data_IF_978426290159
#
_entry.id   IF_978426290159
#
_cell.length_a   1.000
_cell.length_b   1.000
_cell.length_c   1.000
_cell.angle_alpha   90.00
_cell.angle_beta   90.00
_cell.angle_gamma   90.00
#
_symmetry.space_group_name_H-M   'P 1'
#
loop_
_entity.id
_entity.type
_entity.pdbx_description
1 polymer ?
#
# COMPACT_ATOMS: atom_id res chain seq x y z
N UNK A 1 -12.76 -17.47 -14.90
CA UNK A 1 -11.47 -17.91 -13.86
C UNK A 1 -10.43 -17.14 -14.15
N UNK A 2 -9.38 -16.72 -13.11
CA UNK A 2 -8.15 -15.79 -13.51
C UNK A 2 -8.42 -14.21 -13.80
N UNK A 3 -8.97 -13.36 -12.60
CA UNK A 3 -8.25 -12.43 -12.05
C UNK A 3 -7.04 -11.92 -11.71
N UNK A 4 -6.00 -12.28 -12.35
CA UNK A 4 -4.52 -12.66 -12.23
C UNK A 4 -3.77 -12.37 -13.24
N UNK A 5 -4.16 -11.55 -14.26
CA UNK A 5 -2.92 -11.08 -15.52
C UNK A 5 -2.04 -9.84 -14.88
N UNK A 6 -3.12 -8.55 -14.12
CA UNK A 6 -2.51 -7.11 -14.43
C UNK A 6 -1.57 -6.49 -13.41
N UNK A 7 -1.52 -7.56 -12.11
CA UNK A 7 -0.63 -6.82 -10.86
C UNK A 7 0.81 -6.22 -11.93
N UNK A 8 1.71 -7.61 -12.49
CA UNK A 8 2.82 -6.68 -12.59
C UNK A 8 2.59 -5.94 -13.83
N UNK A 9 1.74 -6.20 -14.60
CA UNK A 9 1.80 -4.55 -15.86
C UNK A 9 1.31 -3.66 -14.93
N UNK A 10 0.41 -3.61 -13.78
CA UNK A 10 0.12 -2.44 -13.11
C UNK A 10 1.68 -1.68 -12.33
N UNK A 11 2.21 -2.70 -11.98
CA UNK A 11 3.23 -2.40 -10.84
C UNK A 11 4.65 -1.64 -11.71
N UNK A 12 4.57 -2.41 -12.87
CA UNK A 12 5.45 -1.54 -13.85
C UNK A 12 5.41 -0.83 -14.60
N UNK A 13 4.13 0.03 -14.54
CA UNK A 13 3.54 1.29 -15.38
C UNK A 13 3.65 1.72 -14.19
N UNK A 14 3.21 1.64 -12.73
CA UNK A 14 3.47 2.26 -11.63
C UNK A 14 4.87 3.09 -11.01
N UNK A 15 5.48 1.60 -11.49
CA UNK A 15 7.28 2.19 -11.18
C UNK A 15 7.80 3.67 -12.39
N UNK A 16 7.51 2.98 -13.81
CA UNK A 16 7.31 4.07 -14.79
C UNK A 16 7.26 5.73 -13.93
N UNK A 17 5.55 5.53 -13.51
CA UNK A 17 4.98 6.82 -13.81
C UNK A 17 6.24 7.23 -11.99
N UNK A 18 6.02 6.54 -11.10
CA UNK A 18 6.51 7.20 -10.11
C UNK A 18 8.09 7.67 -10.14
N UNK A 19 8.56 7.04 -11.40
CA UNK A 19 10.31 7.45 -11.38
C UNK A 19 10.33 8.48 -11.95
N UNK A 20 9.61 9.40 -13.45
CA UNK A 20 8.93 10.42 -14.33
C UNK A 20 8.54 11.45 -12.92
N UNK A 21 7.78 11.09 -12.63
CA UNK A 21 6.88 12.01 -11.82
C UNK A 21 7.54 12.44 -10.55
N UNK A 22 9.09 11.97 -9.55
CA UNK A 22 9.31 12.89 -8.60
C UNK A 22 10.91 12.72 -8.87
N UNK A 23 11.24 13.70 -8.03
CA UNK A 23 12.88 13.08 -7.30
C UNK A 23 12.83 12.19 -5.89
N UNK A 24 13.80 11.11 -6.12
CA UNK A 24 13.23 10.70 -5.22
C UNK A 24 14.82 10.45 -4.15
N UNK A 25 14.70 10.56 -2.75
CA UNK A 25 13.70 10.39 -2.01
C UNK A 25 13.08 11.23 -1.20
N UNK A 26 11.29 10.28 -2.06
CA UNK A 26 10.33 11.25 -1.53
C UNK A 26 9.75 11.04 -0.73
N UNK A 27 8.62 11.30 -0.14
CA UNK A 27 7.06 11.16 0.64
C UNK A 27 6.48 10.45 -0.18
N UNK A 28 5.53 9.61 0.07
CA UNK A 28 5.21 8.71 -0.95
C UNK A 28 3.61 7.94 -0.08
N UNK A 29 2.42 8.48 -0.25
CA UNK A 29 1.00 7.92 -0.01
C UNK A 29 0.84 6.57 -0.01
N UNK A 30 0.14 5.80 0.45
CA UNK A 30 -0.09 4.73 0.18
C UNK A 30 -1.58 4.99 0.34
N UNK A 31 -2.58 4.61 -0.17
CA UNK A 31 -3.82 4.22 0.22
C UNK A 31 -4.57 2.71 -0.11
N UNK A 32 -4.49 1.97 1.28
CA UNK A 32 -4.88 0.55 1.36
C UNK A 32 -6.24 0.96 1.56
N UNK A 33 -7.35 0.10 1.46
CA UNK A 33 -9.01 -0.39 2.01
C UNK A 33 -8.42 -2.06 2.44
N UNK A 34 -9.02 -2.45 3.55
CA UNK A 34 -8.94 -3.38 3.88
C UNK A 34 -9.98 -3.98 4.67
N UNK A 35 -10.90 -5.16 4.43
CA UNK A 35 -12.08 -5.17 5.40
C UNK A 35 -12.04 -4.78 6.77
N UNK A 36 -12.94 -4.17 7.64
CA UNK A 36 -12.94 -3.92 9.28
C UNK A 36 -12.49 -5.18 9.61
N UNK A 37 -11.17 -5.46 9.99
CA UNK A 37 -10.37 -6.65 10.37
C UNK A 37 -9.11 -6.07 11.55
N UNK A 38 -8.99 -6.23 12.63
CA UNK A 38 -8.45 -5.59 13.41
C UNK A 38 -6.66 -6.30 12.96
N UNK A 39 -6.78 -7.69 12.65
CA UNK A 39 -5.57 -8.46 12.49
C UNK A 39 -4.97 -7.65 11.30
N UNK A 40 -5.71 -7.79 10.03
CA UNK A 40 -5.11 -7.14 8.67
C UNK A 40 -4.72 -5.42 8.69
N UNK A 41 -5.46 -4.66 9.42
CA UNK A 41 -4.70 -3.48 9.96
C UNK A 41 -3.24 -3.29 10.63
N UNK A 42 -3.53 -4.22 11.70
CA UNK A 42 -1.73 -4.16 12.51
C UNK A 42 -0.84 -5.15 11.11
N UNK A 43 -1.46 -6.18 10.81
CA UNK A 43 -0.65 -6.42 9.60
C UNK A 43 0.34 -5.49 9.00
N UNK A 44 -0.78 -4.50 8.30
CA UNK A 44 -0.28 -3.20 8.09
C UNK A 44 0.68 -2.48 8.68
N UNK A 45 0.25 -2.09 9.76
CA UNK A 45 0.99 -1.22 10.68
C UNK A 45 2.58 -1.54 11.25
N UNK A 46 2.23 -3.21 11.23
CA UNK A 46 3.75 -3.84 11.46
C UNK A 46 4.72 -4.01 10.04
N UNK A 47 4.15 -3.73 9.22
CA UNK A 47 4.80 -4.11 7.97
C UNK A 47 5.87 -2.64 7.63
N UNK A 48 4.95 -1.36 8.35
CA UNK A 48 5.69 -0.02 8.04
C UNK A 48 6.23 0.46 9.32
N UNK A 49 6.19 -0.59 10.23
CA UNK A 49 6.69 0.13 11.56
C UNK A 49 8.45 -0.11 11.74
N UNK A 50 9.16 0.55 12.25
CA UNK A 50 10.20 0.97 11.77
C UNK A 50 10.99 1.57 10.39
N UNK A 51 9.70 1.53 9.76
CA UNK A 51 10.21 2.96 8.52
C UNK A 51 9.98 3.92 8.86
N UNK A 52 9.39 4.62 10.39
CA UNK A 52 8.98 6.08 10.46
C UNK A 52 7.68 6.10 9.38
N UNK A 53 6.97 5.79 9.22
CA UNK A 53 5.64 5.68 8.37
C UNK A 53 5.12 6.29 9.18
N UNK A 54 4.29 7.30 8.22
CA UNK A 54 3.23 7.72 9.37
C UNK A 54 1.81 6.99 8.93
N UNK A 55 1.28 5.93 9.54
CA UNK A 55 -0.19 5.54 9.35
C UNK A 55 -0.93 5.87 10.08
N UNK A 56 -2.46 6.61 9.14
CA UNK A 56 -3.93 6.72 9.56
C UNK A 56 -4.86 6.15 9.22
N UNK A 57 -5.42 5.25 10.12
CA UNK A 57 -6.88 4.45 9.68
C UNK A 57 -7.93 5.38 9.80
N UNK A 58 -8.89 4.90 8.90
CA UNK A 58 -10.21 5.77 9.28
C UNK A 58 -11.50 4.37 8.88
N UNK A 59 -11.96 4.47 9.86
CA UNK A 59 -13.19 3.34 9.28
C UNK A 59 -14.41 3.58 8.28
N UNK A 60 -14.38 3.29 7.54
CA UNK A 60 -15.89 3.93 7.22
C UNK A 60 -16.77 3.40 7.18
N UNK A 61 -17.54 4.56 6.78
CA UNK A 61 -18.97 5.33 7.54
C UNK A 61 -20.21 4.01 7.96
N UNK A 62 -19.99 2.95 7.33
CA UNK A 62 -20.61 1.66 6.93
C UNK A 62 -19.90 0.79 8.16
N UNK A 63 -18.89 1.19 8.45
CA UNK A 63 -18.37 -0.28 9.40
C UNK A 63 -17.70 -1.09 8.51
N UNK A 64 -17.88 -1.26 7.26
CA UNK A 64 -17.52 -2.85 6.71
C UNK A 64 -16.03 -2.97 6.33
N UNK A 65 -15.42 -1.50 5.52
CA UNK A 65 -14.23 -1.26 5.42
C UNK A 65 -13.25 -0.34 6.29
N UNK A 66 -12.16 -0.38 6.40
CA UNK A 66 -10.93 0.57 6.75
C UNK A 66 -10.37 1.07 5.87
N UNK A 67 -10.22 2.43 5.53
CA UNK A 67 -9.15 3.28 4.94
C UNK A 67 -7.45 3.03 5.60
N UNK A 68 -6.72 2.70 5.02
CA UNK A 68 -5.42 2.71 5.73
C UNK A 68 -4.30 4.06 4.70
N UNK A 69 -3.96 4.54 5.80
CA UNK A 69 -3.25 6.01 4.62
C UNK A 69 -1.98 5.40 5.48
N UNK A 70 -0.99 5.16 4.60
CA UNK A 70 0.46 5.33 5.10
C UNK A 70 1.12 6.33 4.27
N UNK A 71 1.96 7.47 5.13
CA UNK A 71 3.30 8.17 4.64
C UNK A 71 4.37 7.81 5.10
N UNK A 72 5.39 7.06 4.07
CA UNK A 72 6.77 7.01 4.52
C UNK A 72 7.46 7.58 3.00
N UNK A 73 8.03 8.06 3.70
CA UNK A 73 9.48 8.19 3.04
C UNK A 73 10.00 7.28 1.99
N UNK A 74 10.16 7.20 0.87
CA UNK A 74 10.80 6.06 -0.03
C UNK A 74 11.29 6.63 -0.85
N UNK A 75 13.07 5.38 -0.53
CA UNK A 75 14.28 5.68 -1.54
C UNK A 75 13.67 5.73 -3.12
N UNK A 76 13.49 4.73 -3.50
CA UNK A 76 13.43 4.70 -4.83
C UNK A 76 12.03 4.09 -5.23
N UNK A 77 11.11 4.25 -6.18
CA UNK A 77 9.75 3.77 -7.29
C UNK A 77 10.14 2.48 -6.96
N UNK A 78 11.14 1.48 -6.80
CA UNK A 78 11.31 0.11 -6.43
C UNK A 78 10.99 -0.69 -5.31
N UNK A 79 11.23 0.42 -4.25
CA UNK A 79 10.68 0.30 -2.49
C UNK A 79 9.34 0.15 -2.64
N UNK A 80 8.46 1.33 -3.42
CA UNK A 80 7.27 1.45 -3.35
C UNK A 80 6.22 0.11 -3.71
N UNK A 81 7.25 -0.86 -5.38
CA UNK A 81 6.11 -1.47 -5.69
C UNK A 81 6.46 -2.75 -4.69
N UNK A 82 8.14 -3.19 -4.34
CA UNK A 82 8.14 -3.92 -3.06
C UNK A 82 7.19 -4.18 -2.08
N UNK A 83 6.95 -2.94 -1.26
CA UNK A 83 5.87 -2.24 -0.47
C UNK A 83 4.70 -2.74 -0.40
N UNK A 84 3.96 -2.91 -1.86
CA UNK A 84 2.85 -2.68 -1.87
C UNK A 84 2.38 -4.44 -2.27
N UNK A 85 3.54 -4.97 -2.98
CA UNK A 85 2.91 -7.07 -3.17
C UNK A 85 3.22 -7.03 -2.17
N UNK A 86 4.34 -7.27 -0.72
CA UNK A 86 4.90 -7.33 0.52
C UNK A 86 3.18 -6.81 1.37
N UNK A 87 2.33 -6.21 1.26
CA UNK A 87 1.32 -5.77 1.83
C UNK A 87 0.29 -6.90 1.32
N UNK A 88 -0.03 -6.84 -0.17
CA UNK A 88 -0.96 -7.68 -0.94
C UNK A 88 -0.74 -9.28 -0.50
N UNK A 89 0.25 -9.53 -0.25
CA UNK A 89 0.75 -11.00 -0.31
C UNK A 89 0.75 -11.47 1.83
N UNK A 90 0.92 -10.35 2.57
CA UNK A 90 0.41 -10.45 3.82
C UNK A 90 -0.86 -10.50 4.22
N UNK A 91 -1.60 -9.54 3.54
CA UNK A 91 -2.75 -8.79 3.82
C UNK A 91 -4.20 -9.30 2.68
N UNK A 92 -4.55 -10.29 3.11
CA UNK A 92 -5.42 -10.81 1.99
C UNK A 92 -6.84 -10.10 1.81
N UNK A 93 -6.86 -9.66 0.75
CA UNK A 93 -8.67 -9.01 0.32
C UNK A 93 -8.00 -7.55 0.66
N UNK A 94 -6.87 -7.12 0.59
CA UNK A 94 -6.10 -5.91 0.75
C UNK A 94 -6.51 -5.06 -0.67
N UNK A 95 -6.61 -4.00 -0.42
CA UNK A 95 -7.47 -3.09 -1.83
C UNK A 95 -6.31 -1.84 -2.27
N UNK A 96 -5.81 -1.65 -2.60
CA UNK A 96 -4.76 -0.66 -3.26
C UNK A 96 -5.89 0.56 -3.99
N UNK A 97 -5.40 1.81 -3.94
CA UNK A 97 -6.01 2.52 -4.22
C UNK A 97 -4.82 3.58 -5.31
#
# INVERSE_FOLDING_TARGET
MSDAPNSEEFYKKLKIQLADTALWPTAYLYKFIVPTDIEKINLIEKIFDNLGAVITTKQSKNGKYTSVSINVRMKNPDQVISKYKEVADKVEGVISL
#
